data_IF_386033925006
#
_entry.id   IF_386033925006
#
_cell.length_a   1.000
_cell.length_b   1.000
_cell.length_c   1.000
_cell.angle_alpha   90.00
_cell.angle_beta   90.00
_cell.angle_gamma   90.00
#
_symmetry.space_group_name_H-M   'P 1'
#
loop_
_entity.id
_entity.type
_entity.pdbx_description
1 polymer ?
#
# COMPACT_ATOMS: atom_id res chain seq x y z
N UNK A 1 5.72 6.74 -19.21
CA UNK A 1 5.55 5.27 -19.43
C UNK A 1 4.31 4.86 -18.46
N UNK A 2 3.52 3.89 -18.23
CA UNK A 2 2.52 3.15 -17.29
C UNK A 2 3.30 2.17 -16.28
N UNK A 3 4.76 1.89 -16.20
CA UNK A 3 5.73 1.32 -15.36
C UNK A 3 6.06 2.21 -14.71
N UNK A 4 6.75 3.32 -14.89
CA UNK A 4 7.27 4.30 -14.25
C UNK A 4 5.97 4.87 -13.09
N UNK A 5 4.86 4.96 -13.65
CA UNK A 5 3.48 5.00 -12.20
C UNK A 5 3.14 3.96 -11.55
N UNK A 6 3.12 2.77 -11.97
CA UNK A 6 3.06 1.77 -11.06
C UNK A 6 4.55 1.67 -10.46
N UNK A 7 5.27 1.54 -10.44
CA UNK A 7 6.99 1.76 -9.69
C UNK A 7 6.44 2.65 -8.65
N UNK A 8 6.04 4.19 -9.22
CA UNK A 8 5.91 4.86 -8.20
C UNK A 8 4.82 4.92 -6.94
N UNK A 9 3.44 4.35 -7.19
CA UNK A 9 3.09 4.08 -6.28
C UNK A 9 3.14 2.27 -6.34
N UNK A 10 4.15 1.46 -6.11
CA UNK A 10 4.43 0.31 -5.16
C UNK A 10 5.05 0.87 -4.45
N UNK A 11 5.83 1.96 -4.64
CA UNK A 11 6.90 2.66 -3.54
C UNK A 11 6.53 3.33 -2.69
N UNK A 12 5.40 4.40 -3.20
CA UNK A 12 3.86 4.66 -1.90
C UNK A 12 3.44 3.75 -0.89
N UNK A 13 2.66 2.79 -1.53
CA UNK A 13 2.70 2.05 -0.85
C UNK A 13 3.45 0.76 0.34
N UNK A 14 4.90 0.56 -0.32
CA UNK A 14 6.06 0.40 0.85
C UNK A 14 5.75 1.63 2.08
N UNK A 15 6.09 2.42 1.72
CA UNK A 15 6.47 3.54 2.75
C UNK A 15 4.64 3.52 3.61
N UNK A 16 3.63 3.73 3.12
CA UNK A 16 2.40 3.42 3.90
C UNK A 16 2.40 2.10 4.63
N UNK A 17 3.06 1.42 4.14
CA UNK A 17 2.72 0.13 4.76
C UNK A 17 3.95 -0.54 6.11
N UNK A 18 4.36 0.71 6.09
CA UNK A 18 5.68 0.78 6.86
C UNK A 18 5.19 2.04 8.15
N UNK A 19 4.16 2.45 7.94
CA UNK A 19 3.70 3.35 8.61
C UNK A 19 3.14 2.64 10.23
N UNK A 20 3.33 3.66 10.93
CA UNK A 20 3.19 3.63 12.66
C UNK A 20 1.61 3.26 12.43
N UNK A 21 0.93 4.28 11.74
CA UNK A 21 -0.94 4.09 11.87
C UNK A 21 -1.14 2.87 11.47
N UNK A 22 -0.88 2.32 10.29
CA UNK A 22 -1.26 1.15 9.96
C UNK A 22 -0.86 -0.27 11.20
N UNK A 23 0.20 0.20 11.53
CA UNK A 23 0.62 -0.80 12.33
C UNK A 23 -0.16 -0.78 13.48
N UNK A 24 -0.99 -0.01 14.23
CA UNK A 24 -1.55 0.34 14.95
C UNK A 24 -3.16 -0.37 14.68
N UNK A 25 -3.58 -0.05 13.65
CA UNK A 25 -4.42 -0.37 13.09
C UNK A 25 -4.63 -1.84 12.57
N UNK A 26 -3.63 -2.82 12.18
CA UNK A 26 -3.49 -3.61 12.19
C UNK A 26 -3.23 -4.83 13.25
N UNK A 27 -2.91 -3.72 14.29
CA UNK A 27 -3.12 -4.90 16.04
C UNK A 27 -4.55 -4.43 16.48
N UNK A 28 -5.14 -3.62 16.66
CA UNK A 28 -6.20 -3.65 16.82
C UNK A 28 -7.44 -4.41 15.98
N UNK A 29 -7.48 -4.84 14.72
CA UNK A 29 -8.03 -6.03 13.98
C UNK A 29 -7.44 -7.16 14.16
N UNK A 30 -6.32 -7.54 14.05
CA UNK A 30 -5.54 -8.30 14.37
C UNK A 30 -4.98 -9.02 12.77
N UNK A 31 -4.72 -7.96 12.18
CA UNK A 31 -4.33 -8.03 10.38
C UNK A 31 -2.33 -7.94 10.40
N UNK A 32 -2.00 -8.05 11.88
CA UNK A 32 -0.78 -7.50 11.57
C UNK A 32 0.24 -8.68 10.60
N UNK A 33 0.01 -9.40 10.33
CA UNK A 33 0.56 -10.91 9.75
C UNK A 33 0.11 -10.50 8.02
N UNK A 34 -0.82 -9.75 7.74
CA UNK A 34 -1.47 -9.96 6.79
C UNK A 34 -0.93 -8.42 6.22
N UNK A 35 -0.88 -7.34 7.00
CA UNK A 35 -0.14 -6.17 6.11
C UNK A 35 1.23 -6.47 5.92
N UNK A 36 2.03 -7.35 7.35
CA UNK A 36 3.10 -7.58 6.52
C UNK A 36 3.56 -8.45 5.35
N UNK A 37 2.52 -9.69 5.08
CA UNK A 37 2.61 -10.03 4.05
C UNK A 37 2.05 -9.59 2.88
N UNK A 38 1.29 -8.22 2.58
CA UNK A 38 1.06 -7.41 1.64
C UNK A 38 2.44 -6.53 1.63
N UNK A 39 3.08 -6.09 2.42
CA UNK A 39 4.55 -5.31 2.19
C UNK A 39 5.37 -6.06 1.33
N UNK A 40 5.48 -7.43 2.00
CA UNK A 40 6.64 -8.22 1.19
C UNK A 40 6.07 -8.65 -0.13
N UNK A 41 4.72 -8.99 -0.58
CA UNK A 41 4.26 -8.89 -2.18
C UNK A 41 4.60 -7.51 -2.74
N UNK A 42 4.39 -6.38 -2.67
CA UNK A 42 4.70 -5.17 -2.74
C UNK A 42 5.95 -4.97 -3.26
N UNK A 43 6.75 -5.59 -2.28
CA UNK A 43 8.23 -5.00 -2.37
C UNK A 43 8.73 -6.31 -3.68
N UNK A 44 7.95 -7.45 -3.49
CA UNK A 44 8.34 -8.20 -4.35
C UNK A 44 7.78 -7.46 -6.34
N UNK A 45 7.00 -6.89 -5.93
CA UNK A 45 6.35 -6.54 -7.22
C UNK A 45 7.24 -5.45 -7.77
N UNK A 46 7.05 -4.23 -6.76
CA UNK A 46 8.38 -3.64 -6.76
C UNK A 46 9.96 -3.55 -7.71
N UNK A 47 10.48 -4.95 -7.50
CA UNK A 47 11.41 -5.47 -7.80
C UNK A 47 11.25 -6.05 -8.85
N UNK A 48 10.16 -6.65 -9.30
CA UNK A 48 9.89 -6.98 -10.77
C UNK A 48 9.45 -6.12 -11.80
N UNK A 49 8.99 -5.02 -11.34
CA UNK A 49 8.38 -3.72 -12.32
C UNK A 49 9.76 -2.92 -12.76
N UNK A 50 10.90 -3.13 -11.86
CA UNK A 50 12.37 -2.84 -12.48
C UNK A 50 13.23 -3.54 -13.41
N UNK A 51 12.71 -4.81 -13.36
CA UNK A 51 13.32 -5.76 -14.10
C UNK A 51 11.85 -5.85 -15.97
N UNK A 52 11.00 -5.49 -15.08
CA UNK A 52 9.65 -5.22 -16.47
C UNK A 52 10.13 -3.82 -17.18
N UNK A 53 10.59 -2.57 -16.63
CA UNK A 53 10.74 -1.39 -17.11
C UNK A 53 11.41 -1.95 -18.92
N UNK A 54 12.86 -2.22 -18.79
CA UNK A 54 13.39 -3.15 -20.09
C UNK A 54 12.81 -3.54 -20.83
N UNK A 55 11.92 -4.79 -20.52
CA UNK A 55 11.09 -5.65 -21.43
C UNK A 55 10.02 -4.95 -21.71
N UNK A 56 9.26 -3.81 -21.56
CA UNK A 56 8.20 -3.70 -21.97
C UNK A 56 7.77 -2.68 -22.59
N UNK A 57 9.05 -2.48 -23.55
CA UNK A 57 9.60 -1.86 -24.90
C UNK A 57 9.11 -2.48 -26.03
N UNK A 58 8.90 -3.26 -25.99
CA UNK A 58 9.00 -4.84 -26.66
C UNK A 58 7.47 -5.66 -26.83
N UNK A 59 7.54 -6.11 -25.52
CA UNK A 59 6.78 -6.84 -24.85
C UNK A 59 4.97 -6.65 -24.85
N UNK A 60 3.82 -6.64 -25.62
CA UNK A 60 3.10 -6.24 -25.23
C UNK A 60 1.73 -6.47 -24.58
N UNK A 61 2.72 -7.98 -24.58
CA UNK A 61 1.57 -9.15 -23.03
C UNK A 61 2.32 -8.02 -21.92
N UNK A 62 3.38 -7.92 -21.70
CA UNK A 62 4.14 -7.27 -20.52
C UNK A 62 3.44 -6.26 -20.08
N UNK A 63 2.77 -5.03 -21.50
CA UNK A 63 2.12 -4.17 -20.96
C UNK A 63 0.71 -3.99 -20.72
N UNK A 64 -0.26 -4.76 -21.05
CA UNK A 64 -1.42 -5.29 -20.60
C UNK A 64 -1.38 -6.00 -19.05
N UNK A 65 -0.20 -6.57 -18.75
CA UNK A 65 0.02 -7.36 -17.29
C UNK A 65 0.22 -6.22 -16.59
N UNK A 66 1.04 -4.97 -17.10
CA UNK A 66 1.32 -3.83 -16.10
C UNK A 66 0.03 -2.99 -15.90
N UNK A 67 -0.99 -2.71 -16.86
CA UNK A 67 -1.88 -2.04 -16.80
C UNK A 67 -3.12 -2.37 -15.71
N UNK A 68 -2.49 -4.02 -15.68
CA UNK A 68 -4.15 -4.29 -14.89
C UNK A 68 -3.03 -4.70 -13.12
N UNK A 69 -2.00 -4.25 -13.15
CA UNK A 69 -1.07 -4.65 -12.20
C UNK A 69 -1.29 -2.57 -11.47
N UNK A 70 -1.15 -1.98 -12.15
CA UNK A 70 -1.74 -0.75 -11.74
C UNK A 70 -3.07 -0.55 -11.39
N UNK A 71 -3.99 -0.89 -11.86
CA UNK A 71 -5.36 -0.75 -10.87
C UNK A 71 -5.31 -1.61 -10.11
N UNK A 72 -4.60 -2.75 -9.39
CA UNK A 72 -4.46 -3.51 -8.31
C UNK A 72 -3.65 -2.13 -7.27
N UNK A 73 -2.60 -2.17 -8.18
CA UNK A 73 -2.02 -1.36 -6.96
C UNK A 73 -2.36 0.03 -6.42
N UNK A 74 -3.61 1.10 -7.28
CA UNK A 74 -4.89 2.00 -6.84
C UNK A 74 -5.38 1.37 -5.84
N UNK A 75 -6.45 0.07 -6.04
CA UNK A 75 -7.08 0.07 -5.32
C UNK A 75 -6.61 -0.68 -3.78
N UNK A 76 -5.34 -1.22 -3.64
CA UNK A 76 -4.55 -1.10 -2.58
C UNK A 76 -4.29 0.46 -2.01
N UNK A 77 -3.54 1.44 -2.75
CA UNK A 77 -3.60 2.83 -1.98
C UNK A 77 -4.89 3.54 -1.77
N UNK A 78 -5.82 3.14 -2.22
CA UNK A 78 -6.93 3.69 -1.29
C UNK A 78 -7.37 3.38 -0.03
N UNK A 79 -7.85 1.76 -0.31
CA UNK A 79 -7.63 0.83 1.16
C UNK A 79 -6.66 1.37 2.06
N UNK A 80 -5.52 1.67 1.89
CA UNK A 80 -4.02 2.00 3.05
C UNK A 80 -4.62 3.22 3.75
N UNK A 81 -5.22 4.35 2.60
CA UNK A 81 -5.54 5.25 2.96
C UNK A 81 -6.72 5.46 4.41
N UNK A 82 -7.72 4.46 3.24
CA UNK A 82 -8.61 4.64 4.70
C UNK A 82 -8.17 3.90 5.67
N UNK A 83 -7.73 3.17 6.08
CA UNK A 83 -6.39 2.41 7.23
C UNK A 83 -6.48 3.51 7.84
N UNK A 84 -5.58 3.97 7.23
CA UNK A 84 -4.61 5.55 8.02
C UNK A 84 -5.73 6.73 8.66
N UNK A 85 -6.90 6.74 7.79
CA UNK A 85 -8.08 8.02 7.85
C UNK A 85 -7.95 7.16 9.52
N UNK A 86 -8.88 5.92 9.43
CA UNK A 86 -9.34 5.30 10.99
C UNK A 86 -8.75 5.13 11.87
N UNK A 87 -7.28 4.86 11.59
CA UNK A 87 -6.12 4.91 12.83
C UNK A 87 -6.19 6.78 13.62
N UNK A 88 -6.21 7.46 12.65
CA UNK A 88 -6.38 9.04 12.87
C UNK A 88 -7.83 8.98 13.58
N UNK A 89 -8.57 8.58 13.18
CA UNK A 89 -10.08 8.82 14.10
C UNK A 89 -9.86 8.21 15.02
N UNK A 90 -9.65 6.97 15.32
CA UNK A 90 -9.35 6.29 16.43
C UNK A 90 -8.56 6.88 18.13
N UNK A 91 -7.30 7.29 17.07
CA UNK A 91 -6.21 8.08 17.98
C UNK A 91 -7.11 9.18 18.30
N UNK A 92 -7.63 10.33 18.20
CA UNK A 92 -8.92 11.45 18.33
C UNK A 92 -9.50 10.98 19.35
N UNK A 93 -10.34 9.85 19.05
CA UNK A 93 -11.64 9.63 20.28
C UNK A 93 -11.18 8.50 21.30
N UNK A 94 -9.50 8.07 21.50
CA UNK A 94 -8.80 7.41 22.51
C UNK A 94 -8.74 8.88 23.55
N UNK A 95 -8.44 9.98 22.95
CA UNK A 95 -7.69 11.14 23.51
C UNK A 95 -8.84 12.05 24.73
N UNK A 96 -9.84 11.58 24.11
CA UNK A 96 -11.31 12.38 24.51
C UNK A 96 -11.98 12.41 26.36
N UNK A 97 -11.08 10.98 26.68
CA UNK A 97 -12.28 10.08 27.87
C UNK A 97 -11.35 11.08 29.13
N UNK A 98 -10.50 12.04 29.19
CA UNK A 98 -10.24 12.71 30.99
C UNK A 98 -10.51 13.94 30.79
N UNK A 99 -11.51 14.82 30.77
CA UNK A 99 -11.38 15.75 31.81
C UNK A 99 -13.33 15.75 32.07
N UNK A 100 -13.63 15.28 33.41
CA UNK A 100 -14.77 15.30 34.21
C UNK A 100 -14.63 14.67 35.24
N UNK A 101 -14.04 15.00 36.28
CA UNK A 101 -14.32 15.46 37.35
C UNK A 101 -13.91 16.80 37.60
#
# INVERSE_FOLDING_TARGET
MVEAIAFDIAAELIIKLSSRALSQVGLWWNLKHDIHDLRRTVCQINAVLLDAEEKSVTDNLVKVWLEDLKDVLYDADDLLDDFSTEALRKELSGGNKLTKE
#
